data_IF_904480418141
#
_entry.id   IF_904480418141
#
_cell.length_a   1.000
_cell.length_b   1.000
_cell.length_c   1.000
_cell.angle_alpha   90.00
_cell.angle_beta   90.00
_cell.angle_gamma   90.00
#
_symmetry.space_group_name_H-M   'P 1'
#
loop_
_entity.id
_entity.type
_entity.pdbx_description
1 polymer ?
#
# COMPACT_ATOMS: atom_id res chain seq x y z
N UNK A 1 1.20 -16.04 12.91
CA UNK A 1 0.38 -14.65 11.86
C UNK A 1 1.51 -14.16 11.68
N UNK A 2 2.05 -13.34 12.61
CA UNK A 2 2.98 -12.60 12.00
C UNK A 2 4.61 -13.02 11.67
N UNK A 3 4.74 -13.99 11.31
CA UNK A 3 5.57 -15.00 11.19
C UNK A 3 5.60 -15.43 9.62
N UNK A 4 4.40 -15.85 9.81
CA UNK A 4 3.71 -16.34 8.57
C UNK A 4 3.19 -14.99 7.24
N UNK A 5 3.34 -14.10 7.95
CA UNK A 5 3.18 -12.89 7.03
C UNK A 5 4.26 -12.40 6.72
N UNK A 6 5.26 -12.21 7.34
CA UNK A 6 6.49 -11.93 7.22
C UNK A 6 7.18 -12.68 6.06
N UNK A 7 6.95 -14.64 6.49
CA UNK A 7 7.86 -15.42 5.68
C UNK A 7 6.98 -14.93 4.30
N UNK A 8 5.77 -14.75 4.38
CA UNK A 8 5.22 -14.88 3.11
C UNK A 8 5.62 -13.59 1.91
N UNK A 9 5.66 -12.46 2.75
CA UNK A 9 6.25 -11.55 1.81
C UNK A 9 7.37 -11.20 1.71
N UNK A 10 8.03 -12.12 2.85
CA UNK A 10 9.78 -12.22 2.36
C UNK A 10 10.26 -13.23 0.95
N UNK A 11 9.54 -14.13 0.92
CA UNK A 11 9.64 -14.89 -0.33
C UNK A 11 8.90 -14.21 -1.56
N UNK A 12 8.21 -13.28 -1.59
CA UNK A 12 7.57 -12.79 -2.55
C UNK A 12 8.18 -12.09 -2.74
N UNK A 13 9.39 -11.39 -1.99
CA UNK A 13 10.33 -10.45 -2.57
C UNK A 13 11.51 -10.73 -3.67
N UNK A 14 12.26 -11.91 -2.38
CA UNK A 14 13.34 -12.61 -2.82
C UNK A 14 12.90 -13.43 -4.32
N UNK A 15 11.84 -14.18 -4.64
CA UNK A 15 10.99 -14.38 -5.80
C UNK A 15 11.25 -12.79 -7.46
N UNK A 16 11.00 -12.04 -6.50
CA UNK A 16 10.90 -10.40 -7.11
C UNK A 16 12.80 -10.04 -7.62
N UNK A 17 13.61 -10.93 -6.93
CA UNK A 17 15.48 -10.16 -7.16
C UNK A 17 15.47 -9.62 -6.00
N UNK A 18 15.05 -9.27 -4.74
CA UNK A 18 15.77 -7.94 -3.84
C UNK A 18 15.80 -9.29 -2.86
N UNK A 19 17.10 -9.21 -2.73
CA UNK A 19 17.66 -10.06 -1.52
C UNK A 19 18.13 -9.04 -0.27
N UNK A 20 18.34 -7.92 -0.63
CA UNK A 20 18.58 -6.97 0.77
C UNK A 20 19.92 -6.75 0.76
N UNK A 21 20.58 -6.10 1.43
CA UNK A 21 22.30 -5.59 1.75
C UNK A 21 22.69 -6.12 2.96
N UNK A 22 24.38 -7.33 2.57
CA UNK A 22 24.54 -7.84 3.91
C UNK A 22 25.15 -6.85 4.48
N UNK A 23 25.44 -7.05 6.17
CA UNK A 23 26.27 -6.38 6.84
C UNK A 23 27.71 -6.66 6.49
N UNK A 24 28.75 -5.40 6.29
CA UNK A 24 29.91 -6.37 6.17
C UNK A 24 31.34 -4.85 6.95
N UNK A 25 32.46 -5.82 7.19
CA UNK A 25 33.19 -4.90 7.59
C UNK A 25 34.76 -4.95 6.78
N UNK A 26 35.34 -3.73 6.22
CA UNK A 26 36.07 -3.98 5.50
C UNK A 26 37.58 -3.40 5.87
N UNK A 27 38.59 -3.85 6.50
CA UNK A 27 39.89 -2.54 6.49
C UNK A 27 40.55 -3.79 5.95
N UNK A 28 42.01 -2.93 5.78
CA UNK A 28 43.24 -2.86 4.67
C UNK A 28 42.63 -4.51 3.99
N UNK A 29 43.19 -5.70 4.51
CA UNK A 29 43.22 -7.28 4.43
C UNK A 29 42.25 -7.89 4.54
N UNK A 30 41.28 -7.66 5.43
CA UNK A 30 40.28 -8.46 5.56
C UNK A 30 38.98 -7.90 5.36
N UNK A 31 37.36 -8.59 4.61
CA UNK A 31 36.77 -8.14 4.94
C UNK A 31 35.56 -9.70 5.26
N UNK A 32 34.74 -8.96 5.94
CA UNK A 32 33.99 -10.06 6.87
C UNK A 32 32.62 -9.52 6.54
N UNK A 33 31.34 -10.35 6.09
CA UNK A 33 30.41 -10.22 5.19
C UNK A 33 29.64 -11.00 5.84
N UNK A 34 28.12 -10.69 6.51
CA UNK A 34 27.08 -11.38 7.06
C UNK A 34 26.76 -12.46 6.07
N UNK A 35 26.33 -13.52 6.34
CA UNK A 35 25.43 -14.47 5.56
C UNK A 35 24.29 -14.03 4.57
N UNK A 36 23.63 -13.17 6.04
CA UNK A 36 22.16 -13.13 5.47
C UNK A 36 21.94 -11.67 5.66
N UNK A 37 21.20 -11.16 4.55
CA UNK A 37 21.06 -10.05 4.27
C UNK A 37 20.10 -9.35 5.38
N UNK A 38 19.93 -7.85 5.93
CA UNK A 38 19.59 -7.12 6.90
C UNK A 38 20.19 -6.46 7.90
N UNK A 39 19.10 -6.03 8.77
CA UNK A 39 20.09 -4.82 9.80
C UNK A 39 20.69 -5.82 10.73
N UNK A 40 20.10 -7.30 11.20
CA UNK A 40 20.61 -8.04 12.10
C UNK A 40 21.69 -8.37 12.07
N UNK A 41 22.69 -8.10 10.59
CA UNK A 41 24.45 -8.44 10.68
C UNK A 41 25.15 -7.17 11.30
N UNK A 42 24.01 -6.03 11.28
CA UNK A 42 25.06 -5.09 12.03
C UNK A 42 25.27 -5.39 13.53
N UNK A 43 24.64 -5.87 14.10
CA UNK A 43 24.52 -6.31 15.78
C UNK A 43 26.00 -7.39 15.85
N UNK A 44 26.65 -7.63 14.75
CA UNK A 44 27.84 -8.46 14.62
C UNK A 44 28.87 -7.38 14.70
N UNK A 45 30.00 -7.76 15.93
CA UNK A 45 30.91 -7.41 16.19
C UNK A 45 32.24 -8.58 16.14
N UNK A 46 33.10 -8.07 15.44
CA UNK A 46 34.30 -9.34 15.45
C UNK A 46 35.65 -8.69 16.00
N UNK A 47 36.49 -9.63 16.47
CA UNK A 47 37.42 -9.45 17.58
C UNK A 47 38.63 -10.22 17.00
N UNK A 48 39.85 -10.26 16.49
CA UNK A 48 40.89 -10.76 16.56
C UNK A 48 41.85 -10.42 17.22
N UNK A 49 42.35 -11.38 18.22
CA UNK A 49 43.48 -11.71 18.66
C UNK A 49 44.51 -12.27 19.17
N UNK A 50 46.01 -11.48 19.04
CA UNK A 50 47.13 -12.60 18.42
C UNK A 50 47.11 -12.85 19.83
N UNK A 51 47.30 -14.73 19.64
CA UNK A 51 47.98 -15.21 20.83
C UNK A 51 49.77 -15.50 21.29
N UNK A 52 50.19 -15.55 22.37
CA UNK A 52 51.28 -15.92 22.50
C UNK A 52 52.13 -16.83 21.39
N UNK A 53 52.00 -17.57 20.83
CA UNK A 53 52.04 -18.95 20.15
C UNK A 53 52.28 -18.31 18.74
N UNK A 54 51.75 -16.73 18.41
CA UNK A 54 52.24 -16.36 16.70
C UNK A 54 50.72 -16.32 16.36
N UNK A 55 49.99 -17.34 16.96
CA UNK A 55 48.29 -17.75 15.81
C UNK A 55 47.22 -16.34 16.45
N UNK A 56 46.67 -16.69 15.77
CA UNK A 56 45.35 -15.96 15.88
C UNK A 56 44.04 -16.45 16.57
N UNK A 57 43.25 -15.83 17.16
CA UNK A 57 41.68 -16.30 17.96
C UNK A 57 40.70 -14.86 17.31
N UNK A 58 39.86 -15.45 16.66
CA UNK A 58 38.87 -14.85 16.15
C UNK A 58 37.70 -15.04 16.74
N UNK A 59 36.81 -14.23 17.58
CA UNK A 59 35.71 -14.29 18.15
C UNK A 59 34.64 -13.36 16.93
N UNK A 60 33.51 -13.95 16.96
CA UNK A 60 32.41 -13.23 16.41
C UNK A 60 31.33 -12.85 17.86
N UNK A 61 30.34 -12.33 17.96
CA UNK A 61 29.83 -11.87 18.89
C UNK A 61 28.47 -10.58 18.66
N UNK A 62 27.76 -10.52 19.50
CA UNK A 62 26.86 -9.28 19.60
C UNK A 62 26.51 -8.62 20.86
N UNK A 63 26.93 -7.51 20.76
CA UNK A 63 27.50 -6.40 22.24
C UNK A 63 25.88 -5.82 22.31
N UNK A 64 25.23 -6.29 23.10
CA UNK A 64 23.82 -5.92 23.95
C UNK A 64 24.31 -4.74 24.22
N UNK A 65 25.21 -4.09 24.42
CA UNK A 65 25.25 -2.59 25.28
C UNK A 65 24.81 -2.77 26.55
N UNK A 66 25.07 -1.34 27.02
CA UNK A 66 24.82 -0.78 28.17
C UNK A 66 23.55 -1.79 29.26
N UNK A 67 22.51 -1.12 28.30
CA UNK A 67 21.21 -2.31 28.83
C UNK A 67 21.20 -3.64 29.41
N UNK A 68 22.16 -4.50 28.72
CA UNK A 68 22.27 -5.96 29.40
C UNK A 68 23.39 -5.70 30.41
N UNK A 69 24.39 -4.79 31.18
CA UNK A 69 24.61 -4.82 31.84
C UNK A 69 25.01 -5.27 33.27
N UNK A 70 23.58 -5.68 33.55
CA UNK A 70 22.60 -6.11 34.78
C UNK A 70 22.48 -7.94 34.81
N UNK A 71 23.12 -8.29 33.50
CA UNK A 71 23.27 -10.01 33.71
C UNK A 71 24.73 -10.24 33.59
N UNK A 72 25.07 -10.67 34.12
CA UNK A 72 26.11 -12.27 34.30
C UNK A 72 26.73 -12.64 32.89
N UNK A 73 26.11 -12.53 31.93
CA UNK A 73 26.30 -12.39 30.53
C UNK A 73 25.99 -11.28 29.59
N UNK A 74 26.97 -10.34 29.12
CA UNK A 74 26.13 -9.22 28.95
C UNK A 74 26.81 -9.44 27.42
N UNK A 75 27.86 -10.34 26.72
CA UNK A 75 27.85 -10.69 25.24
C UNK A 75 27.29 -11.93 24.66
N UNK A 76 26.33 -12.29 23.31
CA UNK A 76 26.12 -13.51 22.54
C UNK A 76 27.42 -13.69 22.08
N UNK A 77 28.23 -14.98 22.06
CA UNK A 77 28.98 -15.25 21.19
C UNK A 77 28.78 -16.63 20.47
N UNK A 78 28.71 -15.81 19.10
CA UNK A 78 28.27 -16.46 18.03
C UNK A 78 29.65 -17.92 17.99
N UNK A 79 30.53 -17.60 17.72
CA UNK A 79 31.59 -18.32 17.68
C UNK A 79 33.11 -18.21 18.08
N UNK A 80 33.92 -18.65 18.50
CA UNK A 80 35.45 -18.64 18.55
C UNK A 80 36.46 -19.50 17.76
N UNK A 81 37.62 -19.24 17.04
CA UNK A 81 37.93 -19.67 16.22
C UNK A 81 39.09 -19.76 16.76
N UNK A 82 40.10 -20.75 17.49
CA UNK A 82 41.66 -20.36 17.88
C UNK A 82 42.56 -21.31 16.66
N UNK A 83 43.81 -20.50 16.86
CA UNK A 83 44.68 -21.54 16.62
C UNK A 83 44.60 -20.78 14.64
N UNK A 84 44.22 -19.90 13.87
CA UNK A 84 44.34 -19.56 12.90
C UNK A 84 45.62 -18.95 12.64
N UNK A 85 46.34 -19.35 11.78
CA UNK A 85 47.83 -18.92 11.52
C UNK A 85 47.89 -18.18 10.12
N UNK A 86 46.94 -18.05 9.06
CA UNK A 86 46.98 -17.51 7.55
C UNK A 86 45.52 -17.10 7.83
N UNK A 87 45.47 -15.75 6.53
CA UNK A 87 44.03 -15.26 6.10
C UNK A 87 43.18 -16.81 5.58
N UNK A 88 44.14 -17.85 4.57
CA UNK A 88 43.32 -18.48 3.55
C UNK A 88 42.45 -19.74 4.83
N UNK A 89 43.37 -20.20 5.67
CA UNK A 89 42.80 -20.53 6.87
C UNK A 89 41.13 -19.76 6.95
N UNK A 90 41.26 -18.40 7.30
CA UNK A 90 40.01 -18.10 8.12
C UNK A 90 39.32 -17.83 6.59
N UNK A 91 39.67 -17.47 5.61
CA UNK A 91 38.45 -17.45 4.58
C UNK A 91 38.01 -18.78 4.09
N UNK A 92 38.36 -20.14 4.47
CA UNK A 92 38.39 -20.84 4.52
C UNK A 92 37.24 -21.93 5.17
N UNK A 93 36.94 -21.13 6.40
CA UNK A 93 35.90 -21.74 7.71
C UNK A 93 34.98 -21.16 7.30
N UNK A 94 34.26 -22.24 7.12
CA UNK A 94 32.81 -22.27 6.94
C UNK A 94 32.02 -22.25 7.99
N UNK A 95 30.86 -21.19 8.36
CA UNK A 95 30.31 -21.26 9.70
C UNK A 95 28.65 -20.28 8.79
N UNK A 96 27.59 -20.56 9.94
CA UNK A 96 26.29 -20.20 9.60
C UNK A 96 25.69 -18.55 9.55
N UNK A 97 27.31 -17.97 9.88
CA UNK A 97 26.66 -16.14 9.91
C UNK A 97 27.65 -15.21 9.49
N UNK A 98 28.92 -15.65 9.09
CA UNK A 98 29.80 -14.52 8.41
C UNK A 98 30.55 -15.49 7.51
N UNK A 99 30.88 -14.89 6.48
CA UNK A 99 32.04 -14.89 5.41
C UNK A 99 33.16 -14.23 5.39
N UNK A 100 34.69 -14.78 5.33
CA UNK A 100 35.63 -14.01 5.11
C UNK A 100 36.05 -13.85 4.06
N UNK A 101 36.87 -12.98 3.83
CA UNK A 101 37.78 -12.49 2.35
C UNK A 101 38.49 -11.76 2.62
N UNK A 102 39.70 -12.37 1.83
CA UNK A 102 41.02 -11.07 2.39
C UNK A 102 42.32 -11.73 1.84
N UNK A 103 43.50 -11.11 1.64
CA UNK A 103 44.62 -11.20 0.98
C UNK A 103 45.88 -11.03 1.95
N UNK A 104 46.78 -11.70 2.65
CA UNK A 104 47.97 -10.95 3.34
C UNK A 104 47.94 -11.57 4.96
N UNK A 105 48.45 -10.76 5.58
CA UNK A 105 48.56 -11.31 7.01
C UNK A 105 47.43 -10.68 7.79
N UNK A 106 47.25 -12.11 8.79
CA UNK A 106 46.37 -11.43 9.72
C UNK A 106 46.44 -10.39 10.51
N UNK A 107 45.86 -9.42 11.10
CA UNK A 107 46.39 -8.04 12.29
C UNK A 107 45.03 -8.47 13.17
N UNK A 108 45.82 -7.65 14.28
CA UNK A 108 45.25 -7.59 15.90
C UNK A 108 43.79 -6.47 15.30
N UNK A 109 42.37 -7.02 15.26
CA UNK A 109 41.05 -6.19 15.33
C UNK A 109 40.76 -6.14 16.65
N UNK A 110 40.24 -4.98 16.95
CA UNK A 110 39.08 -5.10 18.74
C UNK A 110 38.00 -4.11 18.14
N UNK A 111 37.05 -5.19 18.70
CA UNK A 111 35.70 -4.35 18.51
C UNK A 111 35.08 -3.85 17.29
N UNK A 112 35.48 -4.57 16.20
CA UNK A 112 35.14 -4.30 14.87
C UNK A 112 33.53 -4.43 14.22
N UNK A 113 32.62 -3.12 14.25
CA UNK A 113 31.40 -3.70 14.09
C UNK A 113 30.90 -3.74 12.51
N UNK A 114 30.08 -4.63 12.17
CA UNK A 114 29.73 -4.52 11.15
C UNK A 114 28.68 -3.68 10.34
N UNK A 115 28.19 -3.46 9.34
CA UNK A 115 27.79 -2.01 9.12
C UNK A 115 27.43 -2.43 7.65
N UNK A 116 25.99 -1.74 7.12
CA UNK A 116 25.23 -1.58 5.49
C UNK A 116 24.53 -2.45 5.42
N UNK A 117 24.33 -3.08 6.67
CA UNK A 117 23.01 -4.34 6.26
C UNK A 117 21.79 -3.89 6.51
N UNK A 118 21.17 -3.90 5.34
CA UNK A 118 19.75 -3.58 5.47
C UNK A 118 19.13 -4.82 4.01
N UNK A 119 17.80 -4.58 4.69
CA UNK A 119 17.20 -5.99 4.45
C UNK A 119 15.49 -5.62 4.39
N UNK A 120 14.64 -6.49 3.65
CA UNK A 120 12.67 -5.68 3.71
C UNK A 120 12.45 -5.86 4.93
N UNK A 121 13.44 -5.97 5.78
CA UNK A 121 12.89 -6.18 7.16
C UNK A 121 12.84 -4.66 7.81
N UNK A 122 14.01 -3.67 7.32
CA UNK A 122 13.77 -2.61 7.69
C UNK A 122 12.81 -1.57 7.20
N UNK A 123 12.51 -1.93 6.34
CA UNK A 123 11.49 -1.18 4.90
C UNK A 123 10.10 -1.62 6.25
N UNK A 124 9.73 -2.85 5.92
CA UNK A 124 8.05 -3.00 6.35
C UNK A 124 7.96 -2.76 7.93
N UNK A 125 9.46 -3.04 8.96
CA UNK A 125 9.10 -2.58 10.30
C UNK A 125 8.36 -1.46 10.99
N UNK A 126 7.94 -0.66 10.91
CA UNK A 126 6.67 0.11 10.85
C UNK A 126 5.56 -0.29 10.76
N UNK A 127 5.51 -0.68 9.33
CA UNK A 127 3.79 -1.08 9.22
C UNK A 127 4.00 -2.13 10.30
N UNK A 128 4.65 -3.30 10.46
CA UNK A 128 4.61 -4.37 10.99
C UNK A 128 4.78 -4.69 12.34
N UNK A 129 5.25 -2.82 13.09
CA UNK A 129 5.58 -2.66 14.35
C UNK A 129 3.76 -2.80 14.81
N UNK A 130 3.10 -1.39 14.11
CA UNK A 130 1.70 -0.99 13.81
C UNK A 130 0.67 -2.14 13.95
N UNK A 131 0.80 -3.45 13.16
CA UNK A 131 0.09 -4.36 13.43
C UNK A 131 0.03 -5.18 14.51
N UNK A 132 1.74 -5.66 14.88
CA UNK A 132 1.82 -6.02 16.42
C UNK A 132 1.26 -5.75 17.36
N UNK A 133 1.12 -3.93 17.34
CA UNK A 133 0.47 -2.97 18.66
C UNK A 133 -1.00 -3.50 18.42
N UNK A 134 -1.27 -3.22 16.86
CA UNK A 134 -2.68 -3.46 17.33
C UNK A 134 -3.76 -5.10 17.32
N UNK A 135 -2.33 -6.24 16.67
CA UNK A 135 -2.78 -7.71 17.10
C UNK A 135 -2.67 -7.78 18.36
N UNK A 136 -1.36 -7.61 19.24
CA UNK A 136 -0.73 -8.20 20.23
C UNK A 136 -1.51 -6.99 21.66
N UNK A 137 -1.44 -6.15 21.43
CA UNK A 137 -2.03 -5.07 22.94
C UNK A 137 -3.02 -4.57 22.71
N UNK A 138 -3.76 -4.45 21.48
CA UNK A 138 -5.84 -4.08 21.20
C UNK A 138 -6.31 -5.45 21.79
N UNK A 139 -7.56 -5.59 22.55
CA UNK A 139 -8.07 -6.29 23.03
C UNK A 139 -8.67 -6.63 21.50
N UNK A 140 -9.12 -8.24 21.93
CA UNK A 140 -10.05 -8.60 20.40
C UNK A 140 -11.18 -8.08 20.09
N UNK A 141 -12.00 -7.91 21.58
CA UNK A 141 -13.33 -7.05 20.97
C UNK A 141 -13.52 -5.43 20.54
N UNK A 142 -12.36 -4.96 21.04
CA UNK A 142 -12.17 -3.66 20.53
C UNK A 142 -11.68 -3.70 18.78
N UNK A 143 -10.67 -4.42 18.57
CA UNK A 143 -10.25 -4.54 17.79
C UNK A 143 -11.65 -5.02 16.09
N UNK A 144 -12.37 -5.87 16.33
CA UNK A 144 -13.56 -5.94 15.90
C UNK A 144 -14.63 -4.57 15.77
N UNK A 145 -14.30 -4.07 16.80
CA UNK A 145 -15.36 -3.25 17.10
C UNK A 145 -14.86 -1.56 16.21
N UNK A 146 -13.24 -1.36 16.01
CA UNK A 146 -12.73 -0.92 15.17
C UNK A 146 -12.73 -1.38 14.13
N UNK A 147 -12.63 -2.42 13.81
CA UNK A 147 -13.08 -3.15 12.07
C UNK A 147 -14.19 -2.55 11.18
N UNK A 148 -14.98 -2.87 12.25
CA UNK A 148 -16.76 -3.02 11.84
C UNK A 148 -17.21 -1.42 11.86
N UNK A 149 -16.64 -0.17 12.84
CA UNK A 149 -16.85 1.58 12.29
C UNK A 149 -16.22 1.51 11.18
N UNK A 150 -14.57 1.18 10.73
CA UNK A 150 -13.98 1.41 9.72
C UNK A 150 -14.42 1.45 8.45
N UNK A 151 -15.03 -0.07 8.23
CA UNK A 151 -15.72 -0.55 7.16
C UNK A 151 -17.21 0.37 7.57
N UNK A 152 -18.10 1.06 8.29
CA UNK A 152 -19.50 1.33 8.07
C UNK A 152 -18.98 2.73 7.78
N UNK A 153 -17.75 3.51 8.05
CA UNK A 153 -17.20 4.77 7.64
C UNK A 153 -16.75 4.89 6.75
N UNK A 154 -15.58 4.15 6.09
CA UNK A 154 -15.60 4.23 4.77
C UNK A 154 -15.84 4.63 3.74
N UNK A 155 -17.21 3.80 3.24
CA UNK A 155 -17.78 5.01 2.16
C UNK A 155 -18.38 5.82 1.55
N UNK A 156 -18.70 6.51 3.36
CA UNK A 156 -18.95 8.34 3.86
C UNK A 156 -17.91 9.09 3.07
N UNK A 157 -16.60 8.57 3.93
CA UNK A 157 -15.67 9.35 3.91
C UNK A 157 -15.00 9.61 2.20
N UNK A 158 -15.37 7.79 1.96
CA UNK A 158 -14.86 7.97 0.02
C UNK A 158 -15.96 9.25 -0.18
N UNK A 159 -17.23 9.03 -0.39
CA UNK A 159 -18.03 9.93 -0.58
C UNK A 159 -17.43 11.58 -0.65
N UNK A 160 -16.91 11.73 0.49
CA UNK A 160 -16.54 13.65 1.26
C UNK A 160 -15.31 13.54 0.63
N UNK A 161 -14.12 12.71 0.18
CA UNK A 161 -13.15 12.79 -0.43
C UNK A 161 -13.55 13.26 -2.07
N UNK A 162 -14.20 12.10 -2.88
CA UNK A 162 -14.95 12.47 -4.09
C UNK A 162 -15.19 13.66 -4.48
N UNK A 163 -15.78 13.65 -3.34
CA UNK A 163 -16.65 15.50 -3.40
C UNK A 163 -15.45 16.42 -3.78
N UNK A 164 -14.40 16.53 -3.00
CA UNK A 164 -13.39 17.57 -2.86
C UNK A 164 -12.73 17.51 -3.96
N UNK A 165 -11.89 16.08 -4.52
CA UNK A 165 -11.44 15.96 -5.80
C UNK A 165 -12.27 16.51 -6.89
N UNK A 166 -13.25 16.05 -7.06
CA UNK A 166 -14.06 16.21 -8.27
C UNK A 166 -14.19 18.16 -8.36
N UNK A 167 -14.21 18.74 -7.06
CA UNK A 167 -14.23 20.05 -7.36
C UNK A 167 -13.38 20.88 -7.91
N UNK A 168 -12.18 20.23 -7.26
CA UNK A 168 -10.72 20.68 -7.48
C UNK A 168 -10.18 20.07 -8.84
N UNK A 169 -11.10 18.67 -9.75
CA UNK A 169 -10.72 19.24 -10.89
C UNK A 169 -12.01 19.42 -11.96
N UNK A 170 -12.23 20.46 -11.39
CA UNK A 170 -13.11 21.17 -12.59
C UNK A 170 -13.02 23.06 -11.96
N UNK A 171 -11.60 22.50 -11.16
CA UNK A 171 -10.90 24.06 -10.93
C UNK A 171 -12.24 25.34 -10.15
N UNK A 172 -13.30 24.13 -9.53
CA UNK A 172 -14.29 24.94 -8.21
C UNK A 172 -13.33 25.07 -7.06
N UNK A 173 -13.61 25.84 -6.28
CA UNK A 173 -13.10 25.84 -4.87
C UNK A 173 -14.15 25.02 -3.75
N UNK A 174 -13.16 24.55 -3.49
CA UNK A 174 -13.29 23.07 -2.08
C UNK A 174 -12.54 23.75 -0.99
N UNK A 175 -13.18 23.29 0.16
CA UNK A 175 -12.80 23.08 1.66
C UNK A 175 -12.30 21.90 2.19
N UNK A 176 -11.31 21.76 3.05
CA UNK A 176 -11.31 20.28 3.80
C UNK A 176 -13.11 19.81 4.32
N UNK A 177 -13.12 21.10 5.27
CA UNK A 177 -14.88 20.95 6.02
C UNK A 177 -15.60 20.11 5.16
N UNK A 178 -15.40 20.71 3.70
CA UNK A 178 -16.39 19.82 2.68
C UNK A 178 -16.52 18.61 2.90
N UNK A 179 -15.77 17.69 3.20
CA UNK A 179 -15.09 15.97 3.28
C UNK A 179 -16.35 15.75 4.13
N UNK A 180 -16.05 16.41 5.59
CA UNK A 180 -17.03 15.94 6.18
C UNK A 180 -18.54 16.42 6.60
N UNK A 181 -18.89 17.13 5.73
CA UNK A 181 -20.52 17.73 5.40
C UNK A 181 -21.01 16.94 4.36
N UNK A 182 -20.17 16.56 2.99
CA UNK A 182 -20.44 15.78 2.12
C UNK A 182 -20.66 14.34 2.59
N UNK A 183 -19.60 13.36 2.98
CA UNK A 183 -19.70 12.63 4.33
C UNK A 183 -21.26 12.18 4.75
N UNK A 184 -21.34 13.21 5.54
CA UNK A 184 -22.56 12.82 6.25
C UNK A 184 -23.57 13.11 5.51
N UNK A 185 -24.26 13.98 4.34
CA UNK A 185 -24.94 14.03 3.43
C UNK A 185 -26.00 12.96 2.92
N UNK A 186 -24.37 12.08 2.61
CA UNK A 186 -24.38 11.18 1.49
C UNK A 186 -24.40 9.82 2.64
N UNK A 187 -24.54 9.57 3.95
CA UNK A 187 -23.85 8.84 4.64
C UNK A 187 -24.67 7.40 4.40
N UNK A 188 -25.80 7.42 4.04
CA UNK A 188 -26.81 6.24 3.84
C UNK A 188 -26.46 5.33 2.70
N UNK A 189 -26.07 5.81 1.24
CA UNK A 189 -25.68 5.45 0.26
C UNK A 189 -24.51 5.23 0.33
N UNK A 190 -23.28 6.45 0.34
CA UNK A 190 -21.94 5.78 1.10
C UNK A 190 -21.78 4.72 1.85
N UNK A 191 -22.37 4.27 3.10
CA UNK A 191 -22.48 3.21 4.06
C UNK A 191 -22.77 2.22 3.25
N UNK A 192 -23.65 2.08 2.82
CA UNK A 192 -24.34 0.68 1.89
C UNK A 192 -23.31 0.11 0.72
N UNK A 193 -23.22 1.08 0.00
CA UNK A 193 -22.05 0.86 -1.20
C UNK A 193 -20.51 0.33 -0.91
N UNK A 194 -20.11 1.25 0.26
CA UNK A 194 -18.77 1.28 1.36
C UNK A 194 -18.74 -0.19 1.78
N UNK A 195 -20.33 -0.66 2.02
CA UNK A 195 -19.54 -2.19 2.82
C UNK A 195 -19.94 -3.36 2.00
N UNK A 196 -20.62 -3.00 0.83
CA UNK A 196 -20.39 -4.05 -0.27
C UNK A 196 -19.18 -3.86 -1.55
N UNK A 197 -18.37 -2.56 -1.03
CA UNK A 197 -17.33 -2.59 -1.78
C UNK A 197 -16.15 -3.51 -0.86
N UNK A 198 -16.17 -3.22 0.34
CA UNK A 198 -15.24 -4.17 1.07
C UNK A 198 -15.71 -5.35 0.70
N UNK A 199 -17.20 -6.07 0.55
CA UNK A 199 -17.34 -7.42 0.77
C UNK A 199 -16.66 -7.86 -0.86
N UNK A 200 -16.97 -7.02 -1.74
CA UNK A 200 -16.44 -7.70 -2.50
C UNK A 200 -15.20 -7.49 -3.39
N UNK A 201 -14.24 -6.60 -2.41
CA UNK A 201 -12.74 -6.72 -2.55
C UNK A 201 -12.15 -8.01 -1.35
N UNK A 202 -12.73 -8.33 -0.28
CA UNK A 202 -12.86 -9.26 0.41
C UNK A 202 -12.62 -10.48 -0.26
N UNK A 203 -13.64 -10.84 -1.51
CA UNK A 203 -14.00 -11.80 -1.59
C UNK A 203 -12.80 -12.21 -3.09
N UNK A 204 -12.45 -10.88 -3.92
CA UNK A 204 -11.25 -10.49 -5.17
C UNK A 204 -10.14 -11.37 -4.09
N UNK A 205 -9.48 -10.60 -3.07
CA UNK A 205 -8.43 -11.17 -2.24
C UNK A 205 -8.42 -12.32 -1.86
N UNK A 206 -9.81 -12.29 -1.61
CA UNK A 206 -9.60 -14.54 -1.16
C UNK A 206 -9.25 -15.66 -1.83
N UNK A 207 -10.10 -15.07 -3.60
CA UNK A 207 -10.16 -15.49 -4.32
C UNK A 207 -8.03 -15.58 -4.81
N UNK A 208 -8.04 -14.83 -5.04
CA UNK A 208 -6.37 -14.24 -5.54
C UNK A 208 -5.67 -15.38 -4.77
N UNK A 209 -5.39 -15.03 -3.60
CA UNK A 209 -4.33 -15.83 -2.20
C UNK A 209 -5.09 -16.95 -1.87
N UNK A 210 -5.97 -17.89 -2.63
CA UNK A 210 -6.21 -19.29 -2.34
C UNK A 210 -5.77 -20.13 -3.11
N UNK A 211 -4.83 -20.95 -1.69
CA UNK A 211 -4.36 -22.06 -2.54
C UNK A 211 -4.83 -23.42 -2.21
N UNK A 212 -5.18 -24.22 -3.93
CA UNK A 212 -6.19 -25.20 -4.30
C UNK A 212 -5.32 -26.20 -3.59
N UNK A 213 -5.66 -27.86 -3.58
CA UNK A 213 -5.22 -28.84 -3.23
C UNK A 213 -4.81 -29.33 -4.93
N UNK A 214 -4.13 -30.35 -5.31
CA UNK A 214 -3.51 -30.28 -6.86
C UNK A 214 -4.47 -30.82 -7.37
N UNK A 215 -5.15 -31.46 -7.12
CA UNK A 215 -6.58 -31.99 -7.99
C UNK A 215 -7.68 -31.09 -8.50
N UNK A 216 -7.50 -29.40 -7.45
CA UNK A 216 -8.27 -28.32 -8.15
C UNK A 216 -7.63 -27.67 -8.82
N UNK A 217 -6.13 -27.49 -8.92
CA UNK A 217 -5.47 -26.95 -9.43
C UNK A 217 -5.88 -25.81 -10.44
N UNK A 218 -6.16 -26.71 -11.46
CA UNK A 218 -6.29 -26.21 -13.05
C UNK A 218 -7.38 -25.56 -12.94
N UNK A 219 -8.64 -25.91 -12.12
CA UNK A 219 -10.32 -24.97 -11.97
C UNK A 219 -9.89 -23.89 -11.05
N UNK A 220 -9.62 -23.82 -10.01
CA UNK A 220 -9.02 -22.71 -9.47
C UNK A 220 -8.07 -21.15 -10.05
N UNK A 221 -6.86 -22.24 -10.80
CA UNK A 221 -6.82 -21.07 -12.03
C UNK A 221 -7.67 -20.23 -13.02
N UNK A 222 -8.51 -21.04 -13.69
CA UNK A 222 -9.46 -20.59 -14.49
C UNK A 222 -10.23 -19.49 -13.65
N UNK A 223 -10.50 -19.52 -12.63
CA UNK A 223 -11.47 -18.83 -11.37
C UNK A 223 -10.74 -17.50 -11.11
N UNK A 224 -9.27 -17.65 -10.85
CA UNK A 224 -7.99 -16.83 -10.59
C UNK A 224 -8.19 -15.68 -11.86
N UNK A 225 -8.11 -15.90 -13.12
CA UNK A 225 -7.78 -15.19 -14.40
C UNK A 225 -9.25 -14.59 -14.42
N UNK A 226 -10.73 -15.13 -14.34
CA UNK A 226 -12.24 -15.30 -14.36
C UNK A 226 -12.45 -13.64 -13.34
N UNK A 227 -11.74 -13.94 -12.15
CA UNK A 227 -11.69 -12.93 -10.85
C UNK A 227 -10.72 -11.70 -11.28
N UNK A 228 -10.19 -11.79 -11.41
CA UNK A 228 -9.07 -10.54 -12.31
C UNK A 228 -9.83 -9.80 -13.60
N UNK A 229 -10.42 -10.31 -14.14
CA UNK A 229 -11.27 -10.01 -15.36
C UNK A 229 -12.31 -8.97 -14.92
N UNK A 230 -13.33 -9.77 -14.00
CA UNK A 230 -14.65 -9.18 -13.34
C UNK A 230 -14.23 -8.16 -11.88
N UNK A 231 -12.83 -8.16 -11.55
CA UNK A 231 -12.18 -7.42 -10.38
C UNK A 231 -11.44 -5.79 -11.08
N UNK A 232 -11.09 -6.15 -12.55
CA UNK A 232 -10.47 -5.11 -13.24
C UNK A 232 -12.07 -4.27 -13.34
N UNK A 233 -12.72 -4.63 -14.37
CA UNK A 233 -14.08 -3.95 -14.64
C UNK A 233 -14.86 -3.52 -13.57
N UNK A 234 -15.04 -4.34 -12.48
CA UNK A 234 -15.42 -3.83 -11.04
C UNK A 234 -14.78 -2.63 -10.30
N UNK A 235 -13.36 -2.30 -10.57
CA UNK A 235 -12.51 -1.56 -9.99
C UNK A 235 -12.70 0.04 -10.84
N UNK A 236 -13.40 -0.36 -12.68
CA UNK A 236 -13.80 0.71 -13.18
C UNK A 236 -15.03 1.43 -12.81
N UNK A 237 -15.58 0.19 -12.69
CA UNK A 237 -17.64 0.37 -12.40
C UNK A 237 -17.63 1.48 -11.09
N UNK A 238 -16.65 0.71 -9.76
CA UNK A 238 -16.29 1.71 -8.72
C UNK A 238 -16.24 3.32 -8.69
N UNK A 239 -15.10 3.86 -9.54
CA UNK A 239 -14.82 5.00 -9.77
C UNK A 239 -16.34 6.04 -9.85
N UNK A 240 -16.78 5.41 -11.08
CA UNK A 240 -18.58 5.87 -11.39
C UNK A 240 -19.51 6.44 -10.29
N UNK A 241 -19.55 5.19 -9.44
CA UNK A 241 -20.43 4.92 -8.73
C UNK A 241 -20.17 6.22 -7.57
N UNK A 242 -19.04 6.18 -6.96
CA UNK A 242 -18.57 7.36 -5.64
C UNK A 242 -19.15 8.63 -6.52
N UNK A 243 -18.50 8.94 -7.74
CA UNK A 243 -18.69 9.67 -8.11
C UNK A 243 -20.05 10.59 -8.56
N UNK A 244 -20.73 9.59 -8.61
CA UNK A 244 -22.57 9.71 -8.86
C UNK A 244 -23.19 9.88 -7.76
N UNK A 245 -23.09 9.22 -6.94
CA UNK A 245 -23.06 9.24 -5.19
C UNK A 245 -23.49 10.96 -4.99
N UNK A 246 -21.85 11.45 -5.15
CA UNK A 246 -21.61 12.93 -4.93
C UNK A 246 -22.18 13.91 -6.00
N UNK A 247 -22.13 13.60 -7.27
CA UNK A 247 -22.75 14.46 -8.32
C UNK A 247 -24.54 14.71 -8.27
N UNK A 248 -25.25 13.42 -7.98
CA UNK A 248 -26.24 13.31 -8.78
C UNK A 248 -27.30 12.44 -7.63
N UNK A 249 -28.49 12.78 -7.59
CA UNK A 249 -29.19 12.28 -6.84
C UNK A 249 -29.95 11.14 -6.65
N UNK A 250 -29.58 10.13 -7.40
CA UNK A 250 -30.08 8.86 -7.86
C UNK A 250 -30.42 7.55 -6.93
N UNK A 251 -31.19 6.64 -6.79
CA UNK A 251 -31.32 5.52 -6.49
C UNK A 251 -29.82 4.64 -6.61
N UNK A 252 -29.65 4.25 -5.57
CA UNK A 252 -28.50 3.12 -5.91
C UNK A 252 -28.62 2.10 -7.06
N UNK A 253 -29.89 1.71 -7.13
CA UNK A 253 -30.26 0.46 -8.15
C UNK A 253 -29.49 1.32 -9.89
N UNK A 254 -30.28 2.59 -9.89
CA UNK A 254 -29.82 3.38 -11.27
C UNK A 254 -28.57 3.81 -10.97
N UNK A 255 -27.83 4.29 -9.82
CA UNK A 255 -26.10 4.33 -9.85
C UNK A 255 -25.34 3.19 -10.69
N UNK A 256 -26.05 2.12 -10.07
CA UNK A 256 -25.09 1.13 -10.61
C UNK A 256 -25.27 0.45 -12.04
N UNK A 257 -26.72 0.78 -12.58
CA UNK A 257 -26.85 0.32 -13.96
C UNK A 257 -26.44 1.63 -14.69
N UNK A 258 -26.10 2.39 -14.11
CA UNK A 258 -25.37 3.72 -15.26
C UNK A 258 -23.70 3.65 -14.55
N UNK A 259 -23.54 3.37 -13.94
CA UNK A 259 -21.95 3.08 -13.70
C UNK A 259 -21.72 1.96 -14.69
N UNK A 260 -22.18 1.09 -14.48
CA UNK A 260 -21.76 -0.18 -15.52
C UNK A 260 -22.13 0.23 -17.24
N UNK A 261 -22.72 0.77 -17.45
CA UNK A 261 -22.77 1.21 -18.53
C UNK A 261 -21.74 2.30 -19.08
N UNK A 262 -21.27 3.20 -17.86
CA UNK A 262 -20.58 4.49 -18.32
C UNK A 262 -19.01 4.02 -18.32
N UNK A 263 -18.73 2.87 -17.26
CA UNK A 263 -17.76 1.97 -17.23
C UNK A 263 -17.51 1.16 -18.96
N UNK A 264 -17.93 0.84 -19.37
CA UNK A 264 -18.05 0.17 -20.66
C UNK A 264 -18.03 1.35 -22.46
N UNK A 265 -18.84 2.49 -21.65
CA UNK A 265 -18.31 3.84 -22.82
C UNK A 265 -16.94 4.23 -22.63
N UNK A 266 -16.54 4.25 -21.58
CA UNK A 266 -15.64 4.76 -20.88
C UNK A 266 -14.18 4.34 -20.72
N UNK A 267 -14.45 2.94 -21.56
CA UNK A 267 -13.45 1.49 -21.13
C UNK A 267 -11.86 2.38 -21.44
N UNK A 268 -11.54 2.43 -22.60
CA UNK A 268 -10.15 3.54 -23.01
C UNK A 268 -9.91 4.20 -21.66
N UNK A 269 -10.69 5.53 -21.45
CA UNK A 269 -10.27 6.60 -20.64
C UNK A 269 -9.79 5.58 -19.17
N UNK A 270 -10.86 4.38 -18.90
CA UNK A 270 -10.27 3.91 -17.51
C UNK A 270 -9.00 3.24 -17.53
N UNK A 271 -8.47 2.86 -18.75
CA UNK A 271 -7.76 1.87 -19.28
C UNK A 271 -6.52 3.00 -18.78
N UNK A 272 -6.03 4.06 -19.44
CA UNK A 272 -5.51 4.77 -19.47
C UNK A 272 -5.36 5.74 -18.37
N UNK A 273 -6.31 5.87 -17.57
CA UNK A 273 -6.29 6.51 -16.04
C UNK A 273 -5.73 5.26 -14.77
N UNK A 274 -5.86 4.12 -15.74
CA UNK A 274 -5.44 3.19 -14.56
C UNK A 274 -4.27 2.75 -15.02
N UNK A 275 -3.76 3.13 -16.40
CA UNK A 275 -1.93 3.26 -16.63
C UNK A 275 -1.19 4.13 -15.68
N UNK A 276 -1.75 5.56 -15.83
CA UNK A 276 -1.13 6.95 -15.28
C UNK A 276 -1.33 6.46 -13.21
N UNK A 277 -2.55 5.47 -12.70
CA UNK A 277 -2.11 5.51 -11.36
C UNK A 277 -1.43 4.54 -11.16
N UNK A 278 -0.98 3.36 -12.07
CA UNK A 278 0.14 2.66 -12.12
C UNK A 278 1.61 2.81 -12.01
N UNK A 279 1.32 3.70 -13.29
CA UNK A 279 2.99 4.49 -12.91
C UNK A 279 3.08 5.42 -11.65
N UNK A 280 2.08 6.04 -10.97
CA UNK A 280 2.44 6.96 -9.50
C UNK A 280 2.67 5.85 -8.84
N UNK A 281 2.24 4.50 -8.77
CA UNK A 281 2.35 3.89 -8.13
C UNK A 281 4.09 3.00 -8.19
N UNK A 282 4.36 3.14 -9.38
CA UNK A 282 6.04 2.38 -9.64
C UNK A 282 6.58 3.83 -9.39
N UNK A 283 6.07 4.83 -9.45
CA UNK A 283 7.51 6.12 -8.69
C UNK A 283 7.23 5.84 -7.55
N UNK A 284 6.25 5.78 -6.97
CA UNK A 284 5.82 5.79 -5.42
C UNK A 284 6.87 4.65 -4.58
N UNK A 285 6.74 3.48 -5.53
CA UNK A 285 7.28 2.47 -4.71
C UNK A 285 9.31 2.74 -5.11
N UNK A 286 9.08 3.07 -6.12
CA UNK A 286 11.39 3.89 -6.14
C UNK A 286 11.37 4.97 -5.10
N UNK A 287 10.09 5.63 -5.06
CA UNK A 287 10.58 7.08 -4.22
C UNK A 287 10.37 6.33 -2.50
N UNK A 288 9.73 5.40 -2.15
CA UNK A 288 10.00 4.64 -1.26
C UNK A 288 11.07 3.99 -0.71
N UNK A 289 11.55 3.31 -1.82
CA UNK A 289 13.16 2.39 -1.90
C UNK A 289 14.51 3.50 -1.47
N UNK A 290 13.72 4.78 -1.83
CA UNK A 290 15.21 5.51 -1.37
C UNK A 290 14.83 6.84 -0.47
N UNK A 291 13.61 6.57 0.37
CA UNK A 291 13.37 7.92 1.50
C UNK A 291 13.15 6.81 3.14
N UNK A 292 13.79 7.26 4.24
CA UNK A 292 13.31 6.18 5.18
C UNK A 292 11.79 6.53 5.74
N UNK A 293 11.89 4.96 6.13
CA UNK A 293 10.71 4.14 6.40
C UNK A 293 9.12 5.19 7.16
N UNK A 294 9.45 5.58 8.04
CA UNK A 294 8.90 7.23 8.54
C UNK A 294 7.71 8.00 7.33
N UNK A 295 8.54 8.58 6.64
CA UNK A 295 8.07 9.26 5.56
C UNK A 295 7.37 8.49 4.40
N UNK A 296 7.34 6.86 4.23
CA UNK A 296 6.58 5.74 3.37
C UNK A 296 4.94 6.13 3.57
N UNK A 297 4.85 5.91 5.58
CA UNK A 297 3.30 6.01 5.58
C UNK A 297 2.65 7.43 5.09
N UNK A 298 3.19 7.86 5.34
CA UNK A 298 2.56 9.52 4.95
C UNK A 298 2.35 9.86 3.70
N UNK A 299 3.47 9.55 3.60
CA UNK A 299 3.68 9.13 1.48
C UNK A 299 2.69 9.00 0.75
N UNK A 300 2.44 7.54 1.25
CA UNK A 300 1.70 6.32 0.97
C UNK A 300 -0.18 6.54 0.98
N UNK A 301 -0.02 7.26 2.28
CA UNK A 301 -1.70 7.59 3.19
C UNK A 301 -1.99 8.91 2.49
N UNK A 302 -1.15 9.83 1.99
CA UNK A 302 -1.97 11.14 2.00
C UNK A 302 -2.18 11.63 0.64
N UNK A 303 -0.68 11.49 0.12
CA UNK A 303 -0.60 12.27 -1.22
C UNK A 303 -0.68 10.66 -2.74
N UNK A 304 -0.03 9.50 -2.44
CA UNK A 304 -0.62 8.84 -3.61
C UNK A 304 -2.03 7.91 -3.64
N UNK A 305 -2.97 8.50 -2.49
CA UNK A 305 -4.25 7.95 -2.31
C UNK A 305 -5.07 9.25 -2.89
N UNK A 306 -4.34 10.74 -2.68
CA UNK A 306 -5.05 11.94 -3.26
C UNK A 306 -4.52 11.80 -4.83
N UNK A 307 -3.83 11.30 -5.16
CA UNK A 307 -3.20 11.54 -6.95
C UNK A 307 -3.76 10.74 -7.76
N UNK A 308 -3.76 9.47 -6.87
CA UNK A 308 -4.82 8.31 -8.01
C UNK A 308 -5.97 8.51 -7.48
N UNK A 309 -6.81 8.72 -6.78
CA UNK A 309 -8.22 9.25 -6.84
C UNK A 309 -8.24 10.44 -7.38
N UNK A 310 -7.84 11.64 -7.74
CA UNK A 310 -7.87 12.74 -8.63
C UNK A 310 -7.60 12.76 -10.34
N UNK A 311 -6.40 11.93 -10.75
CA UNK A 311 -6.51 10.95 -12.00
C UNK A 311 -7.57 10.93 -12.41
N UNK A 312 -7.98 9.54 -11.38
CA UNK A 312 -9.42 9.14 -11.68
C UNK A 312 -10.74 9.28 -11.69
N UNK A 313 -10.95 10.91 -10.88
CA UNK A 313 -11.78 11.32 -11.11
C UNK A 313 -12.10 12.24 -11.95
N UNK A 314 -10.77 12.97 -12.36
CA UNK A 314 -10.66 14.05 -13.72
C UNK A 314 -10.50 13.07 -15.09
N UNK A 315 -10.55 11.95 -15.17
CA UNK A 315 -10.87 10.64 -16.29
C UNK A 315 -12.19 10.12 -16.21
N UNK A 316 -12.85 9.89 -15.28
CA UNK A 316 -14.29 9.79 -15.22
C UNK A 316 -15.24 10.88 -15.56
N UNK A 317 -14.86 11.79 -14.51
CA UNK A 317 -16.35 13.26 -14.40
C UNK A 317 -16.46 13.09 -15.88
N UNK A 318 -16.00 13.75 -16.92
CA UNK A 318 -16.27 14.37 -18.32
C UNK A 318 -17.62 13.72 -18.92
N UNK A 319 -17.82 12.28 -18.60
CA UNK A 319 -18.68 10.87 -19.16
C UNK A 319 -19.72 11.64 -18.02
N UNK A 320 -19.38 11.38 -17.06
CA UNK A 320 -20.87 12.03 -16.26
C UNK A 320 -21.77 12.92 -16.51
N UNK A 321 -20.66 14.13 -16.73
CA UNK A 321 -21.23 15.43 -17.34
C UNK A 321 -21.86 15.40 -18.67
N UNK A 322 -21.00 14.42 -19.08
CA UNK A 322 -22.12 14.43 -20.56
C UNK A 322 -23.19 13.77 -21.03
N UNK A 323 -23.39 12.82 -19.91
CA UNK A 323 -24.24 11.70 -20.00
C UNK A 323 -25.43 11.48 -18.91
N UNK A 324 -25.26 12.36 -17.92
CA UNK A 324 -26.55 12.60 -16.74
C UNK A 324 -26.26 13.59 -16.37
N UNK A 325 -25.34 14.89 -16.21
CA UNK A 325 -25.69 16.39 -15.83
C UNK A 325 -26.16 17.06 -16.67
N UNK A 326 -25.93 17.22 -17.38
CA UNK A 326 -26.24 17.93 -18.76
C UNK A 326 -27.77 17.74 -19.40
N UNK A 327 -27.94 16.25 -20.01
CA UNK A 327 -29.30 15.87 -19.76
C UNK A 327 -30.13 16.12 -18.63
N UNK A 328 -29.82 15.97 -17.43
CA UNK A 328 -30.52 16.50 -16.46
C UNK A 328 -31.09 17.67 -16.18
N UNK A 329 -30.05 18.32 -16.26
CA UNK A 329 -30.04 20.18 -16.28
C UNK A 329 -31.09 20.20 -17.29
N UNK A 330 -30.90 19.97 -18.53
CA UNK A 330 -31.45 20.53 -19.46
C UNK A 330 -33.25 19.97 -19.58
N UNK A 331 -33.54 18.79 -19.03
CA UNK A 331 -34.97 18.46 -18.63
C UNK A 331 -35.51 19.03 -17.44
N UNK A 332 -34.75 19.57 -16.33
CA UNK A 332 -35.40 20.51 -15.75
C UNK A 332 -35.40 21.73 -16.08
N UNK A 333 -34.68 22.14 -16.80
CA UNK A 333 -34.99 23.65 -18.04
C UNK A 333 -36.21 24.04 -18.60
N UNK A 334 -36.22 22.80 -19.01
CA UNK A 334 -37.28 22.61 -19.39
C UNK A 334 -38.98 22.00 -19.35
N UNK A 335 -38.31 21.41 -18.16
CA UNK A 335 -40.17 21.38 -17.22
C UNK A 335 -40.19 22.74 -16.47
N UNK A 336 -38.61 23.79 -16.23
CA UNK A 336 -39.40 24.78 -15.89
C UNK A 336 -40.27 26.08 -16.86
N UNK A 337 -39.40 26.19 -17.73
CA UNK A 337 -40.33 26.99 -18.93
C UNK A 337 -41.38 26.37 -19.09
N UNK A 338 -41.62 25.01 -19.43
CA UNK A 338 -43.18 24.68 -19.39
C UNK A 338 -43.77 25.03 -18.40
N UNK A 339 -43.63 25.50 -17.02
CA UNK A 339 -44.32 25.66 -15.96
C UNK A 339 -44.50 27.22 -16.00
N UNK A 340 -43.59 27.74 -16.42
CA UNK A 340 -43.66 29.40 -16.86
C UNK A 340 -44.72 30.01 -17.81
N UNK A 341 -44.70 29.14 -18.75
CA UNK A 341 -45.61 29.39 -20.36
C UNK A 341 -44.05 30.31 -21.38
N UNK A 342 -43.06 29.66 -21.26
CA UNK A 342 -42.01 30.25 -21.71
C UNK A 342 -41.07 29.17 -22.74
N UNK A 343 -40.59 29.72 -23.59
CA UNK A 343 -39.47 28.92 -24.59
C UNK A 343 -38.42 28.90 -23.54
N UNK A 344 -37.89 27.05 -23.99
CA UNK A 344 -36.57 26.68 -22.67
C UNK A 344 -35.35 27.22 -23.73
N UNK A 345 -34.75 27.65 -22.97
CA UNK A 345 -33.06 28.78 -23.06
C UNK A 345 -31.96 26.72 -22.96
N UNK A 346 -31.19 26.58 -24.08
CA UNK A 346 -30.31 25.79 -23.79
C UNK A 346 -29.59 26.03 -22.59
N UNK A 347 -29.20 25.46 -21.64
CA UNK A 347 -28.22 25.44 -20.57
C UNK A 347 -27.14 25.68 -21.09
N UNK A 348 -25.79 26.28 -20.23
CA UNK A 348 -24.80 26.20 -21.17
C UNK A 348 -23.97 25.45 -20.40
N UNK A 349 -22.86 24.79 -21.21
CA UNK A 349 -22.20 23.44 -20.18
C UNK A 349 -21.16 23.52 -19.05
N UNK A 350 -21.13 25.04 -18.76
CA UNK A 350 -20.52 25.02 -17.49
C UNK A 350 -21.62 25.35 -16.46
N UNK A 351 -22.58 25.78 -16.60
CA UNK A 351 -23.57 26.63 -15.73
C UNK A 351 -24.57 24.98 -15.43
N UNK A 352 -24.44 24.11 -15.97
CA UNK A 352 -25.17 22.65 -15.27
C UNK A 352 -25.67 22.18 -14.12
N UNK A 353 -24.44 22.27 -13.49
CA UNK A 353 -24.39 21.93 -12.40
C UNK A 353 -24.72 23.23 -11.04
N UNK A 354 -24.71 24.21 -11.44
CA UNK A 354 -25.16 25.22 -10.39
C UNK A 354 -26.55 25.84 -10.65
N UNK A 355 -27.24 25.09 -11.84
CA UNK A 355 -28.73 25.10 -12.25
C UNK A 355 -29.37 23.83 -11.72
N UNK A 356 -28.66 22.91 -10.91
CA UNK A 356 -29.31 21.45 -10.46
C UNK A 356 -30.34 22.02 -9.23
N UNK A 357 -31.58 22.58 -8.86
CA UNK A 357 -32.11 22.32 -7.72
C UNK A 357 -31.74 21.11 -7.00
N UNK A 358 -31.97 20.65 -5.82
CA UNK A 358 -32.04 19.03 -5.17
C UNK A 358 -32.96 18.71 -5.72
N UNK A 359 -32.40 17.87 -6.90
CA UNK A 359 -33.04 16.87 -7.68
C UNK A 359 -33.95 15.87 -7.29
N UNK A 360 -34.97 15.89 -6.81
CA UNK A 360 -35.75 15.02 -6.29
C UNK A 360 -35.43 13.89 -6.39
N UNK A 361 -35.32 12.65 -5.24
CA UNK A 361 -34.79 11.47 -5.76
C UNK A 361 -35.54 10.33 -6.28
N UNK A 362 -37.09 10.71 -7.09
CA UNK A 362 -37.56 10.11 -8.23
C UNK A 362 -37.27 10.08 -9.03
N UNK A 363 -36.50 10.58 -9.71
CA UNK A 363 -36.61 10.85 -11.58
C UNK A 363 -35.89 9.45 -11.74
N UNK A 364 -36.72 8.57 -12.34
CA UNK A 364 -36.66 7.39 -13.27
C UNK A 364 -35.92 7.91 -14.85
N UNK A 365 -34.85 7.84 -14.66
CA UNK A 365 -34.22 8.32 -16.00
C UNK A 365 -33.57 6.29 -16.15
N UNK A 366 -34.44 6.00 -17.57
CA UNK A 366 -34.08 4.76 -18.28
C UNK A 366 -34.47 3.63 -17.09
#
# INVERSE_FOLDING_TARGET
VYAEVYDTLYTTFERLGYTGTCAAYSQDNLTVTAKEPGASGNDYVLDVNQNKNGTFTVTLYTDRGAAAKDATNTVDTWFTLEGVSTMEELAAYDNDYVTFSGTGSLEVIHDAKLTGGDGLRSMFTPLLYLAMLYFGRVPAAIRWLLLILSVLAYGPTKCGVTYVLRNYSRESHSWISDIWDKAKENWKQGMLFGVIDCVIATLIVFNMTYRPSAEMAALVQICKYVTLLVGMFYVFMRKYIYLMIVTVQLNLRSIIKNAWLLAFIGIFRNFFSGLGNLLIWIVAYLLIMAVHPFFEILFLGLLIYSFTNFISISACYPLIDKYLVQPIAQMQAEDAAKAAGETPVAVPEHQSEEALPEAKRDTKLF
#
